data_IF_870380647723
#
_entry.id   IF_870380647723
#
_cell.length_a   1.000
_cell.length_b   1.000
_cell.length_c   1.000
_cell.angle_alpha   90.00
_cell.angle_beta   90.00
_cell.angle_gamma   90.00
#
_symmetry.space_group_name_H-M   'P 1'
#
loop_
_entity.id
_entity.type
_entity.pdbx_description
1 polymer ?
#
# COMPACT_ATOMS: atom_id res chain seq x y z
N UNK A 1 -6.18 7.05 -16.94
CA UNK A 1 -7.05 7.11 -16.08
C UNK A 1 -7.48 5.81 -15.28
N UNK A 2 -6.83 4.75 -15.60
CA UNK A 2 -7.33 3.32 -14.81
C UNK A 2 -6.35 3.48 -13.51
N UNK A 3 -4.90 3.96 -13.53
CA UNK A 3 -4.36 4.55 -12.78
C UNK A 3 -4.73 5.30 -11.47
N UNK A 4 -5.57 5.74 -11.64
CA UNK A 4 -6.23 6.99 -10.74
C UNK A 4 -7.18 6.45 -10.65
N UNK A 5 -8.05 5.71 -10.67
CA UNK A 5 -9.65 4.65 -9.96
C UNK A 5 -9.39 4.34 -9.38
N UNK A 6 -8.25 3.50 -8.78
CA UNK A 6 -7.72 2.95 -7.26
C UNK A 6 -7.65 4.55 -6.49
N UNK A 7 -6.95 5.38 -6.79
CA UNK A 7 -7.03 6.24 -5.60
C UNK A 7 -8.00 7.01 -4.84
N UNK A 8 -9.01 7.23 -6.41
CA UNK A 8 -10.31 8.02 -6.22
C UNK A 8 -10.93 6.84 -4.93
N UNK A 9 -11.14 5.93 -5.40
CA UNK A 9 -11.99 4.97 -4.49
C UNK A 9 -11.26 4.89 -3.20
N UNK A 10 -10.07 4.73 -3.18
CA UNK A 10 -9.32 4.90 -1.83
C UNK A 10 -10.18 6.01 -0.82
N UNK A 11 -10.37 7.18 -1.41
CA UNK A 11 -10.49 8.89 -1.19
C UNK A 11 -11.58 8.32 -0.35
N UNK A 12 -13.09 8.21 -1.49
CA UNK A 12 -14.24 7.77 -1.22
C UNK A 12 -14.28 6.98 0.07
N UNK A 13 -13.89 6.07 -0.15
CA UNK A 13 -13.86 4.46 1.32
C UNK A 13 -13.27 5.55 2.23
N UNK A 14 -12.21 6.22 2.31
CA UNK A 14 -11.70 6.93 3.67
C UNK A 14 -12.81 7.80 4.48
N UNK A 15 -13.96 8.43 3.11
CA UNK A 15 -14.41 9.82 3.49
C UNK A 15 -16.07 9.03 3.87
N UNK A 16 -16.02 8.03 3.28
CA UNK A 16 -17.63 7.24 3.55
C UNK A 16 -17.88 6.06 4.62
N UNK A 17 -17.17 5.22 4.99
CA UNK A 17 -16.38 4.68 5.67
C UNK A 17 -17.77 4.29 7.49
N UNK A 18 -17.43 5.75 7.73
CA UNK A 18 -17.77 5.87 9.13
C UNK A 18 -19.57 6.29 8.76
N UNK A 19 -20.23 6.46 7.64
CA UNK A 19 -21.13 6.53 7.07
C UNK A 19 -22.04 4.93 7.03
N UNK A 20 -21.11 4.27 6.19
CA UNK A 20 -21.65 2.77 5.73
C UNK A 20 -21.73 1.83 6.81
N UNK A 21 -22.69 0.57 6.57
CA UNK A 21 -22.16 -0.88 7.39
C UNK A 21 -21.08 -1.06 7.11
N UNK A 22 -20.66 -2.20 8.16
CA UNK A 22 -19.52 -2.65 8.02
C UNK A 22 -19.95 -3.95 6.24
N UNK A 23 -21.02 -4.30 6.68
CA UNK A 23 -21.10 -5.08 5.09
C UNK A 23 -21.14 -4.49 3.63
N UNK A 24 -21.00 -3.35 3.86
CA UNK A 24 -21.31 -2.35 2.80
C UNK A 24 -19.60 -1.79 2.70
N UNK A 25 -18.57 -1.65 3.41
CA UNK A 25 -17.62 -0.99 3.49
C UNK A 25 -16.77 -2.70 3.13
N UNK A 26 -17.23 -3.49 3.46
CA UNK A 26 -16.49 -5.06 3.17
C UNK A 26 -17.05 -5.21 1.19
N UNK A 27 -18.39 -4.53 1.19
CA UNK A 27 -18.24 -5.08 -0.31
C UNK A 27 -17.18 -4.16 -1.38
N UNK A 28 -17.27 -2.45 -0.68
CA UNK A 28 -16.41 -1.87 -1.56
C UNK A 28 -15.28 -1.98 -1.42
N UNK A 29 -14.69 -2.76 -0.14
CA UNK A 29 -13.31 -3.20 -0.19
C UNK A 29 -13.07 -4.33 -1.18
N UNK A 30 -13.86 -5.46 -1.49
CA UNK A 30 -13.90 -6.36 -2.42
C UNK A 30 -13.78 -5.86 -3.85
N UNK A 31 -15.01 -4.56 -4.46
CA UNK A 31 -14.67 -4.08 -5.41
C UNK A 31 -13.63 -3.32 -5.97
N UNK A 32 -12.97 -2.82 -4.89
CA UNK A 32 -12.04 -2.04 -5.02
C UNK A 32 -10.74 -2.58 -5.31
N UNK A 33 -10.54 -3.93 -4.52
CA UNK A 33 -9.56 -5.27 -5.16
C UNK A 33 -9.54 -5.84 -6.17
N UNK A 34 -10.62 -6.12 -6.80
CA UNK A 34 -10.92 -6.24 -8.08
C UNK A 34 -10.51 -5.15 -9.25
N UNK A 35 -10.90 -4.02 -9.04
CA UNK A 35 -10.83 -2.56 -9.61
C UNK A 35 -9.10 -2.33 -10.04
N UNK A 36 -8.56 -2.67 -8.53
CA UNK A 36 -7.09 -2.76 -8.63
C UNK A 36 -5.81 -3.71 -9.19
N UNK A 37 -6.66 -5.11 -8.97
CA UNK A 37 -6.38 -6.29 -9.98
C UNK A 37 -6.34 -5.77 -11.29
N UNK A 38 -7.53 -5.59 -12.01
CA UNK A 38 -7.77 -5.39 -13.22
C UNK A 38 -6.59 -4.18 -13.98
N UNK A 39 -6.29 -3.11 -12.83
CA UNK A 39 -5.40 -1.88 -12.98
C UNK A 39 -4.18 -2.38 -13.61
N UNK A 40 -3.68 -3.64 -12.25
CA UNK A 40 -2.66 -4.41 -12.59
C UNK A 40 -2.35 -5.16 -13.57
N UNK A 41 -2.69 -5.42 -14.07
CA UNK A 41 -3.04 -6.92 -15.44
C UNK A 41 -2.02 -5.77 -16.27
N UNK A 42 -1.47 -4.91 -16.54
CA UNK A 42 -0.89 -4.08 -17.65
C UNK A 42 0.61 -4.56 -16.56
N UNK A 43 0.77 -5.03 -15.56
CA UNK A 43 2.25 -5.66 -15.67
C UNK A 43 2.66 -6.97 -16.34
N UNK A 44 1.57 -7.95 -16.37
CA UNK A 44 1.89 -8.78 -17.01
C UNK A 44 2.66 -9.14 -18.64
N UNK A 45 2.00 -7.27 -19.36
CA UNK A 45 2.71 -6.80 -20.48
C UNK A 45 3.72 -6.63 -20.11
N UNK A 46 4.48 -6.02 -19.29
CA UNK A 46 5.68 -5.24 -19.03
C UNK A 46 6.44 -6.20 -18.65
N UNK A 47 6.27 -7.06 -17.65
CA UNK A 47 7.49 -7.93 -16.86
C UNK A 47 6.91 -9.23 -17.27
N UNK A 48 7.77 -10.12 -17.07
CA UNK A 48 7.96 -11.85 -17.39
C UNK A 48 7.35 -12.35 -15.96
N UNK A 49 6.14 -13.45 -16.25
CA UNK A 49 5.51 -14.21 -15.08
C UNK A 49 6.53 -14.47 -14.23
N UNK A 50 7.48 -15.02 -14.94
CA UNK A 50 8.07 -15.50 -13.50
C UNK A 50 9.29 -14.73 -12.75
N UNK A 51 9.61 -13.11 -13.46
CA UNK A 51 9.92 -12.23 -12.18
C UNK A 51 8.60 -11.88 -11.78
N UNK A 52 7.86 -11.50 -12.03
CA UNK A 52 6.56 -11.34 -11.05
C UNK A 52 6.32 -12.36 -10.03
N UNK A 53 6.42 -13.51 -10.00
CA UNK A 53 6.23 -14.45 -9.35
C UNK A 53 7.48 -14.18 -8.36
N UNK A 54 8.22 -14.44 -8.64
CA UNK A 54 9.92 -14.44 -7.59
C UNK A 54 9.51 -12.42 -6.81
N UNK A 55 9.27 -11.67 -7.40
CA UNK A 55 9.04 -10.34 -6.78
C UNK A 55 7.79 -10.12 -5.59
N UNK A 56 6.82 -11.07 -6.04
CA UNK A 56 5.76 -11.16 -4.86
C UNK A 56 6.06 -11.48 -4.12
N UNK A 57 6.76 -12.98 -4.04
CA UNK A 57 7.40 -13.82 -2.88
C UNK A 57 8.71 -13.32 -1.98
N UNK A 58 9.19 -11.99 -2.71
CA UNK A 58 10.24 -11.36 -1.99
C UNK A 58 9.12 -10.26 -1.12
N UNK A 59 8.48 -9.77 -1.31
CA UNK A 59 7.39 -8.69 -0.68
C UNK A 59 6.76 -9.49 -0.25
N UNK A 60 5.60 -10.45 0.08
CA UNK A 60 5.39 -11.07 0.58
C UNK A 60 6.27 -11.97 2.07
N UNK A 61 6.75 -12.07 1.96
CA UNK A 61 8.56 -12.47 3.10
C UNK A 61 8.74 -11.06 3.99
N UNK A 62 9.06 -10.02 3.17
CA UNK A 62 9.26 -8.69 3.53
C UNK A 62 8.29 -7.93 4.25
N UNK A 63 7.05 -7.84 3.76
CA UNK A 63 5.78 -7.51 3.90
C UNK A 63 5.29 -8.44 5.15
N UNK A 64 5.60 -9.52 5.40
CA UNK A 64 5.39 -10.41 6.72
C UNK A 64 5.79 -9.48 7.94
N UNK A 65 7.51 -10.02 7.59
CA UNK A 65 8.39 -9.47 8.60
C UNK A 65 8.39 -8.02 9.26
N UNK A 66 8.39 -7.11 8.08
CA UNK A 66 7.83 -5.61 8.56
C UNK A 66 7.01 -5.45 9.62
N UNK A 67 5.38 -6.37 9.36
CA UNK A 67 4.92 -6.56 9.85
C UNK A 67 4.59 -7.14 11.18
N UNK A 68 4.91 -8.04 11.21
CA UNK A 68 5.54 -8.80 12.58
C UNK A 68 6.42 -7.78 13.11
N UNK A 69 7.29 -6.93 13.11
CA UNK A 69 8.09 -6.04 13.54
C UNK A 69 7.32 -4.80 14.12
N UNK A 70 6.85 -4.47 13.20
CA UNK A 70 5.52 -3.24 13.48
C UNK A 70 4.39 -3.75 15.01
N UNK A 71 3.73 -4.81 14.94
CA UNK A 71 3.35 -5.53 15.93
C UNK A 71 3.78 -6.37 17.04
N UNK A 72 4.69 -6.48 17.01
CA UNK A 72 5.72 -6.78 18.07
C UNK A 72 6.68 -5.83 19.05
N UNK A 73 6.99 -4.90 18.02
CA UNK A 73 8.15 -3.69 18.61
C UNK A 73 7.24 -3.07 19.73
N UNK A 74 8.31 -2.45 20.77
CA UNK A 74 7.89 -1.96 21.81
C UNK A 74 8.23 -0.48 21.71
N UNK A 75 8.79 0.22 20.34
CA UNK A 75 9.05 1.14 20.14
C UNK A 75 7.52 1.97 19.68
N UNK A 76 7.64 3.25 19.97
CA UNK A 76 6.54 4.00 19.12
C UNK A 76 7.24 4.38 18.07
N UNK A 77 6.35 3.99 17.12
CA UNK A 77 6.57 4.34 15.94
C UNK A 77 6.06 5.58 14.99
N UNK A 78 5.34 5.76 16.09
CA UNK A 78 4.42 7.38 15.81
C UNK A 78 5.37 8.62 15.53
N UNK A 79 6.30 9.02 16.19
CA UNK A 79 7.35 9.61 15.42
C UNK A 79 7.91 9.80 14.15
N UNK A 80 7.70 8.67 13.31
CA UNK A 80 7.64 8.37 12.27
C UNK A 80 6.99 8.61 11.22
N UNK A 81 5.78 9.17 11.38
CA UNK A 81 4.87 9.50 10.78
C UNK A 81 4.27 10.14 9.55
N UNK A 82 5.41 11.48 10.32
CA UNK A 82 5.58 12.91 9.44
C UNK A 82 6.86 12.62 8.37
N UNK A 83 7.74 11.95 8.80
CA UNK A 83 8.80 11.43 7.84
C UNK A 83 8.17 10.98 6.85
N UNK A 84 7.27 9.95 7.24
CA UNK A 84 7.40 8.72 6.35
C UNK A 84 6.18 9.44 5.42
N UNK A 85 5.28 10.26 5.74
CA UNK A 85 4.18 11.07 5.11
C UNK A 85 5.13 12.05 4.09
N UNK A 86 5.98 12.68 4.69
CA UNK A 86 6.85 13.22 3.72
C UNK A 86 7.17 12.86 2.72
N UNK A 87 7.72 11.71 3.00
CA UNK A 87 8.66 10.82 1.82
C UNK A 87 7.71 10.46 0.69
N UNK A 88 6.37 10.17 1.32
CA UNK A 88 5.38 9.41 0.29
C UNK A 88 4.89 10.91 -1.10
N UNK A 89 4.58 12.26 -0.17
CA UNK A 89 4.67 12.99 -0.99
C UNK A 89 5.37 13.24 -2.25
N UNK A 90 6.79 13.33 -1.35
CA UNK A 90 8.00 13.35 -2.19
C UNK A 90 8.04 12.59 -3.77
N UNK A 91 7.82 11.23 -3.26
CA UNK A 91 7.54 10.48 -4.64
C UNK A 91 6.56 10.70 -5.16
N UNK A 92 5.54 10.88 -4.58
CA UNK A 92 4.65 11.34 -5.75
C UNK A 92 4.75 12.13 -6.42
N UNK A 93 5.50 13.35 -6.34
CA UNK A 93 6.02 14.65 -6.61
C UNK A 93 6.73 14.08 -7.93
N UNK A 94 7.92 13.72 -7.22
CA UNK A 94 8.85 13.08 -8.08
C UNK A 94 8.27 12.03 -9.20
N UNK A 95 7.66 11.14 -9.16
CA UNK A 95 6.83 10.68 -10.18
C UNK A 95 5.98 11.59 -11.09
N UNK A 96 5.36 12.36 -11.19
CA UNK A 96 4.39 13.44 -11.85
C UNK A 96 5.69 14.15 -12.45
N UNK A 97 6.81 14.72 -12.07
CA UNK A 97 7.81 15.04 -12.28
C UNK A 97 8.45 13.89 -14.02
N UNK A 98 8.91 13.04 -13.20
CA UNK A 98 9.75 12.12 -14.47
C UNK A 98 8.55 11.05 -15.54
N UNK A 99 7.14 11.35 -15.21
CA UNK A 99 6.29 11.60 -16.40
C UNK A 99 6.97 12.16 -17.45
N UNK A 100 6.85 13.64 -17.42
CA UNK A 100 7.44 14.46 -18.47
C UNK A 100 9.16 14.18 -18.71
N UNK A 101 9.80 14.06 -17.55
CA UNK A 101 11.08 13.79 -18.08
C UNK A 101 11.64 12.45 -18.48
N UNK A 102 10.86 11.51 -18.13
CA UNK A 102 11.04 10.13 -18.61
C UNK A 102 12.90 9.26 -18.25
N UNK A 103 12.83 9.66 -17.09
CA UNK A 103 15.07 9.83 -16.75
C UNK A 103 14.76 8.66 -16.25
N UNK A 104 15.27 7.59 -16.76
CA UNK A 104 15.83 6.34 -15.60
C UNK A 104 16.28 6.09 -14.87
N UNK A 105 16.96 7.07 -14.48
CA UNK A 105 17.76 7.26 -13.54
C UNK A 105 16.51 7.80 -11.97
N UNK A 106 15.91 8.68 -12.45
CA UNK A 106 15.37 9.16 -11.55
C UNK A 106 14.27 8.40 -11.44
N UNK A 107 13.60 7.51 -12.52
CA UNK A 107 12.85 6.29 -11.71
C UNK A 107 13.32 5.30 -11.01
N UNK A 108 14.85 4.83 -11.01
CA UNK A 108 15.51 3.64 -10.09
C UNK A 108 15.36 4.56 -8.33
N UNK A 109 15.74 5.32 -8.52
CA UNK A 109 15.91 6.75 -7.31
C UNK A 109 14.29 6.72 -6.80
N UNK A 110 13.57 6.83 -7.40
CA UNK A 110 12.06 7.09 -6.86
C UNK A 110 11.70 5.38 -6.24
N UNK A 111 12.25 4.62 -7.21
CA UNK A 111 12.05 2.91 -6.76
C UNK A 111 12.93 2.46 -5.35
N UNK A 112 14.24 3.01 -5.59
CA UNK A 112 14.68 3.12 -4.36
C UNK A 112 14.02 3.50 -2.86
N UNK A 113 13.58 4.94 -2.55
CA UNK A 113 13.04 5.55 -1.52
C UNK A 113 11.65 5.05 -1.88
N UNK A 114 11.27 4.78 -2.69
CA UNK A 114 9.54 3.93 -2.55
C UNK A 114 9.55 2.61 -1.38
N UNK A 115 10.65 1.98 -1.95
CA UNK A 115 10.56 0.76 -0.90
C UNK A 115 11.22 0.85 0.52
N UNK A 116 12.02 2.02 0.70
CA UNK A 116 12.25 2.37 2.26
C UNK A 116 11.18 2.89 2.41
N UNK A 117 10.19 3.62 1.80
CA UNK A 117 8.95 4.51 2.28
C UNK A 117 8.31 3.33 2.86
N UNK A 118 7.65 2.28 1.96
CA UNK A 118 6.40 1.45 2.09
C UNK A 118 6.91 0.78 2.86
N UNK A 119 8.09 -0.08 3.19
CA UNK A 119 8.32 -0.42 4.23
C UNK A 119 8.25 0.10 5.93
N UNK A 120 9.08 1.49 5.80
CA UNK A 120 8.09 2.23 6.87
C UNK A 120 6.96 1.75 7.47
N UNK A 121 5.94 2.61 6.04
CA UNK A 121 4.53 2.30 5.92
C UNK A 121 4.24 0.97 6.96
N UNK A 122 4.61 -0.05 6.19
CA UNK A 122 4.16 -0.94 6.86
C UNK A 122 4.29 -1.34 8.06
N UNK A 123 5.23 -1.35 8.53
CA UNK A 123 5.43 -1.67 10.14
C UNK A 123 4.34 -0.41 10.85
N UNK A 124 4.91 0.78 10.44
CA UNK A 124 4.10 1.99 11.42
C UNK A 124 2.61 1.64 11.61
N UNK A 125 1.70 1.43 9.84
CA UNK A 125 0.24 0.52 9.84
C UNK A 125 -0.14 -0.02 10.55
N UNK A 126 1.09 -1.24 10.43
CA UNK A 126 0.64 -2.67 11.20
C UNK A 126 0.57 -2.15 13.41
N UNK A 127 1.30 -1.56 13.70
CA UNK A 127 1.06 -0.58 14.70
C UNK A 127 -0.08 -0.04 15.32
N UNK A 128 0.13 1.01 14.23
CA UNK A 128 -1.12 1.69 14.20
C UNK A 128 -2.62 1.01 14.42
N UNK A 129 -2.95 -0.16 13.35
CA UNK A 129 -4.01 -0.64 13.92
C UNK A 129 -4.05 -1.70 15.00
N UNK A 130 -3.25 -2.59 15.42
CA UNK A 130 -3.26 -2.72 16.36
C UNK A 130 -3.72 -1.82 17.85
N UNK A 131 -3.18 -0.67 17.78
CA UNK A 131 -3.49 0.06 18.55
C UNK A 131 -5.04 1.08 18.16
N UNK A 132 -5.18 0.61 17.34
CA UNK A 132 -6.70 1.13 17.17
C UNK A 132 -7.89 0.07 17.71
N UNK A 133 -7.42 -0.80 17.91
CA UNK A 133 -8.23 -1.93 18.47
C UNK A 133 -8.57 -1.86 19.89
N UNK A 134 -9.70 -1.88 20.34
CA UNK A 134 -10.35 -1.31 21.69
C UNK A 134 -11.50 -2.64 21.47
N UNK A 135 -11.72 -3.16 23.09
CA UNK A 135 -12.48 -4.27 23.71
C UNK A 135 -14.13 -3.48 23.89
N UNK A 136 -13.98 -2.04 24.38
CA UNK A 136 -15.07 -1.51 24.07
C UNK A 136 -16.12 -1.52 23.05
N UNK A 137 -15.55 -1.82 21.72
CA UNK A 137 -16.00 -1.27 20.30
C UNK A 137 -16.90 -2.11 19.91
N UNK A 138 -18.22 -1.81 19.49
CA UNK A 138 -19.27 -2.48 19.10
C UNK A 138 -18.84 -3.69 17.32
N UNK A 139 -19.24 -4.80 17.35
CA UNK A 139 -18.92 -5.13 16.53
C UNK A 139 -19.08 -4.82 15.15
N UNK A 140 -20.18 -4.17 14.73
CA UNK A 140 -20.30 -3.28 13.96
C UNK A 140 -18.71 -2.22 13.61
N UNK A 141 -18.31 -1.39 14.55
CA UNK A 141 -17.36 -0.27 14.71
C UNK A 141 -15.92 -1.42 14.42
N UNK A 142 -15.84 -2.20 15.18
CA UNK A 142 -14.64 -3.59 14.85
C UNK A 142 -14.16 -3.52 13.76
N UNK A 143 -15.57 -4.49 12.97
CA UNK A 143 -15.42 -4.37 11.32
C UNK A 143 -15.38 -3.48 10.41
N UNK A 144 -15.50 -2.44 10.93
CA UNK A 144 -15.07 -1.38 10.19
C UNK A 144 -13.90 -0.89 10.46
N UNK A 145 -13.19 -0.83 11.57
CA UNK A 145 -11.78 -0.62 11.48
C UNK A 145 -10.87 -2.13 10.92
N UNK A 146 -11.37 -3.12 10.74
CA UNK A 146 -10.70 -4.25 10.30
C UNK A 146 -10.29 -3.95 8.79
N UNK A 147 -11.52 -3.49 8.19
CA UNK A 147 -11.76 -3.17 6.93
C UNK A 147 -10.63 -2.30 6.54
N UNK A 148 -10.82 -0.93 6.85
CA UNK A 148 -9.68 -0.10 6.82
C UNK A 148 -8.67 -0.46 6.66
N UNK A 149 -8.13 -1.05 8.08
CA UNK A 149 -6.92 -1.63 8.37
C UNK A 149 -6.09 -2.71 6.95
N UNK A 150 -7.28 -3.39 6.53
CA UNK A 150 -6.72 -4.49 5.77
C UNK A 150 -6.41 -4.04 4.14
N UNK A 151 -7.56 -2.22 3.97
CA UNK A 151 -7.42 -1.18 2.92
C UNK A 151 -5.53 -0.68 2.72
N UNK A 152 -5.67 -0.36 3.77
CA UNK A 152 -4.19 0.35 4.41
C UNK A 152 -3.26 -0.76 4.27
N UNK A 153 -2.92 -2.14 4.69
CA UNK A 153 -2.10 -3.09 4.39
C UNK A 153 -2.05 -3.42 3.06
N UNK A 154 -3.21 -3.43 2.45
CA UNK A 154 -3.04 -3.74 0.93
C UNK A 154 -2.51 -2.87 0.06
N UNK A 155 -2.63 -1.63 0.34
CA UNK A 155 -2.55 -0.38 0.05
C UNK A 155 -0.49 -0.48 -0.24
N UNK A 156 0.15 -0.83 1.11
CA UNK A 156 1.22 -0.77 1.84
C UNK A 156 1.96 -1.88 0.66
N UNK A 157 1.14 -2.90 0.72
CA UNK A 157 1.94 -4.20 0.01
C UNK A 157 2.30 -4.10 -1.28
N UNK A 158 0.84 -3.32 -2.21
CA UNK A 158 0.98 -3.39 -3.44
C UNK A 158 2.07 -2.49 -3.58
N UNK A 159 2.21 -1.66 -3.28
CA UNK A 159 2.94 -0.08 -3.79
C UNK A 159 4.00 -0.79 -3.86
N UNK A 160 4.97 -1.57 -2.30
CA UNK A 160 6.02 -1.81 -2.11
C UNK A 160 6.37 -3.14 -3.44
N UNK A 161 5.31 -4.24 -3.66
CA UNK A 161 5.32 -5.05 -4.59
C UNK A 161 5.78 -4.23 -6.17
N UNK A 162 5.13 -3.29 -6.40
CA UNK A 162 5.53 -2.24 -7.28
C UNK A 162 6.63 -1.52 -7.34
N UNK A 163 7.12 -0.64 -6.93
CA UNK A 163 8.78 -0.42 -6.22
C UNK A 163 9.89 -1.56 -7.01
N UNK A 164 9.58 -2.70 -5.83
CA UNK A 164 10.13 -3.95 -6.08
C UNK A 164 10.36 -4.62 -7.32
N UNK A 165 9.28 -4.12 -8.08
CA UNK A 165 9.26 -4.75 -9.84
C UNK A 165 10.05 -4.02 -10.38
N UNK A 166 10.00 -2.75 -9.97
CA UNK A 166 10.54 -1.83 -11.09
C UNK A 166 12.38 -1.68 -10.96
N UNK A 167 12.98 -2.41 -9.18
CA UNK A 167 14.21 -2.31 -9.34
C UNK A 167 15.15 -3.68 -9.42
N UNK A 168 13.81 -5.04 -9.11
CA UNK A 168 14.27 -5.99 -9.84
C UNK A 168 13.38 -7.15 -10.85
N UNK A 169 12.60 -6.34 -10.88
CA UNK A 169 11.75 -7.07 -12.32
C UNK A 169 12.75 -6.87 -13.46
N UNK A 170 12.10 -8.21 -14.34
CA UNK A 170 12.96 -8.34 -15.94
C UNK A 170 11.47 -7.99 -16.41
N UNK A 171 12.02 -6.92 -17.87
CA UNK A 171 11.43 -6.55 -18.75
C UNK A 171 11.34 -7.85 -19.70
N UNK A 172 9.86 -7.38 -20.29
CA UNK A 172 10.20 -8.01 -21.63
C UNK A 172 10.33 -7.23 -22.90
#
# INVERSE_FOLDING_TARGET
>A
VIMLAPLGFVLFLSMRVNQMSAASAQLAFWLFAAVMGASMSSIFLIYTGESIARVFFITAASFSALSLYGYTTKRDLGPMRSFLVMGLIGIIIASVVNMFMQSSAMQFVISVVGVLVFAGLTAYDTQRIKLMYMESDSHETTGKKAIMGALTLYLDFINLMIMLLHLFGNRR
#
